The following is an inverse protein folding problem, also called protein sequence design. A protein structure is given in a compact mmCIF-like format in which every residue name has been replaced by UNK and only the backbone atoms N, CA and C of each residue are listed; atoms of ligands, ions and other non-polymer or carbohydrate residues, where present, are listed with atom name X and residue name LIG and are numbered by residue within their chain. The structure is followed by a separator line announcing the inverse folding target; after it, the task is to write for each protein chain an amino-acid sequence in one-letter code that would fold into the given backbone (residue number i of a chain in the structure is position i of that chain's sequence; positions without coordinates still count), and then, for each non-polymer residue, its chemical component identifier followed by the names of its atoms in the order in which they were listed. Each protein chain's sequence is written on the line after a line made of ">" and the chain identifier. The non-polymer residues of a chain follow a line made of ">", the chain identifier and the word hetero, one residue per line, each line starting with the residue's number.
data_IF_113376886991
#
_entry.id   IF_113376886991
#
_cell.length_a   1.000
_cell.length_b   1.000
_cell.length_c   1.000
_cell.angle_alpha   90.00
_cell.angle_beta   90.00
_cell.angle_gamma   90.00
#
_symmetry.space_group_name_H-M   'P 1'
#
loop_
_entity.id
_entity.type
_entity.pdbx_description
1 polymer ?
#
# COMPACT_ATOMS: atom_id res chain seq x y z
N UNK A 1 28.31 24.72 -6.42
CA UNK A 1 28.01 23.74 -6.77
C UNK A 1 26.46 23.28 -6.31
N UNK A 2 25.98 23.61 -6.59
CA UNK A 2 24.41 23.07 -6.16
C UNK A 2 23.98 21.54 -6.82
N UNK A 3 22.97 20.94 -5.64
CA UNK A 3 21.91 20.18 -6.43
C UNK A 3 20.55 20.92 -6.03
N UNK A 4 20.15 21.44 -6.61
CA UNK A 4 18.42 21.53 -6.05
C UNK A 4 17.74 20.48 -6.99
N UNK A 5 17.18 19.48 -6.50
CA UNK A 5 16.35 18.70 -6.82
C UNK A 5 14.86 19.61 -6.39
N UNK A 6 14.48 20.21 -7.35
CA UNK A 6 12.87 20.77 -7.79
C UNK A 6 12.02 19.87 -8.50
N UNK A 7 11.54 19.34 -7.39
CA UNK A 7 10.28 18.91 -7.69
C UNK A 7 9.22 19.91 -8.34
N UNK A 8 8.42 19.42 -9.52
CA UNK A 8 7.78 19.85 -9.84
C UNK A 8 6.67 19.80 -9.86
N UNK A 9 5.74 20.34 -9.74
CA UNK A 9 4.10 20.29 -9.88
C UNK A 9 3.45 19.16 -10.06
N UNK A 10 4.26 17.92 -10.85
CA UNK A 10 3.83 16.76 -11.14
C UNK A 10 4.71 15.56 -10.50
N UNK A 11 5.66 15.86 -9.69
CA UNK A 11 6.46 14.84 -8.73
C UNK A 11 5.70 14.31 -7.70
N UNK A 12 4.70 14.73 -7.69
CA UNK A 12 3.93 14.42 -6.14
C UNK A 12 3.61 12.98 -6.35
N UNK A 13 3.52 12.57 -7.45
CA UNK A 13 2.47 11.10 -7.75
C UNK A 13 3.71 9.73 -8.02
N UNK A 14 4.92 10.20 -7.24
CA UNK A 14 6.03 9.29 -6.95
C UNK A 14 5.43 7.79 -7.02
N UNK A 15 5.42 6.98 -6.00
CA UNK A 15 5.19 5.59 -6.13
C UNK A 15 3.55 4.85 -7.20
N UNK A 16 3.05 6.47 -6.62
CA UNK A 16 1.90 5.77 -7.57
C UNK A 16 1.93 5.84 -9.30
N UNK A 17 2.83 6.44 -9.56
CA UNK A 17 3.34 5.95 -10.94
C UNK A 17 3.60 4.66 -11.04
N UNK A 18 4.29 4.15 -10.64
CA UNK A 18 4.89 2.58 -10.99
C UNK A 18 3.58 1.86 -11.09
N UNK A 19 2.52 2.21 -10.21
CA UNK A 19 1.27 1.22 -10.25
C UNK A 19 0.61 1.21 -11.77
N UNK A 20 0.96 2.45 -12.56
CA UNK A 20 -0.36 2.78 -13.37
C UNK A 20 -0.22 1.92 -14.52
N UNK A 21 1.16 1.09 -15.10
CA UNK A 21 1.49 0.40 -16.03
C UNK A 21 0.63 -1.08 -15.92
N UNK A 22 0.32 -1.14 -14.19
CA UNK A 22 0.09 -2.52 -13.85
C UNK A 22 -1.56 -2.49 -14.24
N UNK A 23 -2.25 -1.54 -13.72
CA UNK A 23 -3.53 -0.93 -13.93
C UNK A 23 -3.82 -1.05 -15.29
N UNK A 24 -3.52 -0.47 -15.89
CA UNK A 24 -3.52 -0.62 -17.50
C UNK A 24 -3.30 -1.91 -18.33
N UNK A 25 -2.70 -2.64 -17.59
CA UNK A 25 -2.45 -4.25 -18.17
C UNK A 25 -3.61 -4.63 -17.56
N UNK A 26 -4.31 -4.64 -16.06
CA UNK A 26 -4.96 -5.58 -15.71
C UNK A 26 -6.81 -4.69 -16.22
N UNK A 27 -6.56 -3.65 -16.41
CA UNK A 27 -7.76 -2.81 -17.03
C UNK A 27 -7.93 -3.71 -18.55
N UNK A 28 -7.10 -3.27 -19.32
CA UNK A 28 -7.18 -4.55 -20.79
C UNK A 28 -7.58 -5.82 -20.79
N UNK A 29 -6.99 -6.34 -19.42
CA UNK A 29 -7.52 -7.99 -19.31
C UNK A 29 -9.27 -8.10 -19.16
N UNK A 30 -9.82 -7.06 -18.26
CA UNK A 30 -10.91 -7.43 -17.37
C UNK A 30 -10.62 -7.70 -16.54
N UNK A 31 -9.33 -7.79 -15.62
CA UNK A 31 -8.92 -8.52 -14.61
C UNK A 31 -9.42 -7.65 -13.31
N UNK A 32 -10.27 -8.09 -12.50
CA UNK A 32 -10.50 -6.67 -11.62
C UNK A 32 -9.46 -6.44 -10.05
N UNK A 33 -9.48 -5.38 -9.68
CA UNK A 33 -8.21 -5.08 -8.75
C UNK A 33 -8.85 -4.26 -7.49
N UNK A 34 -8.24 -4.28 -6.55
CA UNK A 34 -8.28 -3.06 -5.59
C UNK A 34 -7.25 -2.54 -5.25
N UNK A 35 -7.07 -0.98 -4.87
CA UNK A 35 -6.20 -0.34 -4.20
C UNK A 35 -6.07 -0.13 -2.40
N UNK A 36 -5.15 -0.48 -2.14
CA UNK A 36 -4.81 0.00 -0.82
C UNK A 36 -3.73 1.08 -0.84
N UNK A 37 -4.83 2.16 0.26
CA UNK A 37 -3.48 3.16 0.05
C UNK A 37 -3.37 3.68 1.82
N UNK A 38 -2.23 4.08 2.15
CA UNK A 38 -1.83 4.60 3.49
C UNK A 38 -2.36 6.04 3.77
N UNK A 39 -3.86 6.58 4.09
CA UNK A 39 -4.20 8.00 4.02
C UNK A 39 -3.77 8.39 5.36
N UNK A 40 -3.68 7.83 6.80
CA UNK A 40 -2.69 8.57 7.97
C UNK A 40 -2.02 7.80 8.37
N UNK A 41 -1.80 8.09 9.38
CA UNK A 41 0.00 7.53 10.56
C UNK A 41 -0.26 7.94 11.90
N UNK A 42 -0.77 7.47 12.64
CA UNK A 42 -0.07 7.72 14.31
C UNK A 42 1.27 7.41 14.65
N UNK A 43 2.12 8.56 14.98
CA UNK A 43 3.15 8.25 15.30
C UNK A 43 4.24 8.05 13.76
N UNK A 44 5.43 7.14 14.37
CA UNK A 44 6.28 6.87 12.64
C UNK A 44 5.79 5.48 12.61
N UNK A 45 5.70 5.74 11.35
CA UNK A 45 5.48 4.15 10.64
C UNK A 45 6.38 4.22 9.30
N UNK A 46 6.55 2.54 9.13
CA UNK A 46 7.80 2.40 7.92
C UNK A 46 7.30 3.33 5.86
N UNK A 47 6.38 3.59 6.28
CA UNK A 47 5.85 4.15 4.83
C UNK A 47 4.77 5.44 5.23
N UNK A 48 4.54 6.61 4.66
CA UNK A 48 3.99 7.84 4.55
C UNK A 48 2.45 7.61 4.54
N UNK A 49 1.89 8.47 4.38
CA UNK A 49 0.48 8.74 3.31
C UNK A 49 1.37 8.97 2.11
N UNK A 50 0.53 8.28 1.08
CA UNK A 50 0.77 8.13 -0.20
C UNK A 50 0.98 6.91 -0.39
N UNK A 51 1.91 5.82 0.43
CA UNK A 51 1.74 4.43 -0.07
C UNK A 51 0.65 3.74 -0.38
N UNK A 52 0.85 2.97 -1.86
CA UNK A 52 -0.28 2.34 -2.07
C UNK A 52 0.44 0.72 -2.23
N UNK A 53 -1.24 -0.07 -2.80
CA UNK A 53 -0.48 -1.39 -2.80
C UNK A 53 -1.86 -1.56 -3.87
N UNK A 54 -1.71 -2.83 -4.77
CA UNK A 54 -2.95 -3.13 -5.46
C UNK A 54 -2.94 -4.52 -5.61
N UNK A 55 -4.11 -5.08 -5.41
CA UNK A 55 -4.58 -6.38 -5.47
C UNK A 55 -5.38 -6.72 -6.22
N UNK A 56 -5.27 -8.01 -7.00
CA UNK A 56 -5.98 -8.71 -8.15
C UNK A 56 -6.84 -9.49 -7.43
N UNK A 57 -8.33 -9.78 -8.12
CA UNK A 57 -8.94 -10.66 -7.54
C UNK A 57 -7.96 -12.49 -7.70
N UNK A 58 -7.22 -12.37 -8.52
CA UNK A 58 -6.31 -13.72 -8.46
C UNK A 58 -5.08 -13.56 -7.15
N UNK A 59 -5.04 -12.71 -6.49
CA UNK A 59 -3.70 -12.73 -5.63
C UNK A 59 -2.57 -11.80 -5.64
N UNK A 60 -2.68 -11.55 -7.31
CA UNK A 60 -1.41 -10.84 -7.99
C UNK A 60 -1.27 -9.38 -7.08
N UNK A 61 0.21 -8.77 -6.26
CA UNK A 61 0.46 -7.76 -5.77
C UNK A 61 1.14 -7.14 -6.43
N UNK A 62 1.41 -6.11 -6.63
CA UNK A 62 1.83 -4.59 -6.38
C UNK A 62 2.16 -3.69 -5.83
N UNK A 63 3.13 -2.84 -5.81
CA UNK A 63 3.59 -1.79 -4.48
C UNK A 63 3.90 -2.40 -3.44
N UNK A 64 3.38 -1.70 -2.19
CA UNK A 64 3.43 -1.93 -0.89
C UNK A 64 2.95 -0.45 0.06
N UNK A 65 2.38 -0.98 1.53
CA UNK A 65 1.86 0.11 2.07
C UNK A 65 2.70 -0.06 3.40
N UNK A 66 3.15 -1.09 3.53
CA UNK A 66 4.30 -0.96 4.49
C UNK A 66 5.89 -1.23 4.77
N UNK A 67 5.81 -2.61 3.76
CA UNK A 67 7.33 -3.18 3.59
C UNK A 67 7.16 -4.12 4.50
N UNK A 68 6.40 -4.86 5.42
CA UNK A 68 6.66 -6.20 6.22
C UNK A 68 4.93 -6.61 6.64
N UNK A 69 4.59 -7.25 8.11
CA UNK A 69 3.86 -7.98 8.26
C UNK A 69 2.36 -7.87 8.29
N UNK A 70 1.79 -6.76 8.05
CA UNK A 70 0.44 -6.02 7.62
C UNK A 70 0.36 -6.36 6.26
N UNK A 71 0.66 -6.27 5.55
CA UNK A 71 0.59 -6.74 3.78
C UNK A 71 -0.33 -7.72 3.76
N UNK A 72 0.21 -8.95 4.28
CA UNK A 72 -1.25 -10.01 3.94
C UNK A 72 -2.36 -9.85 4.84
N UNK A 73 -2.61 -9.13 6.32
CA UNK A 73 -3.92 -8.33 5.83
C UNK A 73 -4.83 -7.64 5.03
N UNK A 74 -3.61 -7.03 4.36
CA UNK A 74 -4.14 -5.91 3.27
C UNK A 74 -4.83 -6.16 2.13
N UNK A 75 -4.12 -7.41 1.68
CA UNK A 75 -4.65 -8.46 0.65
C UNK A 75 -5.46 -9.42 1.02
N UNK A 76 -5.91 -9.35 2.56
CA UNK A 76 -6.80 -10.07 2.71
C UNK A 76 -8.49 -9.17 2.72
N UNK A 77 -8.11 -7.77 2.94
CA UNK A 77 -8.99 -6.20 2.93
C UNK A 77 -9.39 -6.24 1.34
N UNK A 78 -8.20 -6.38 0.46
CA UNK A 78 -8.63 -6.04 -0.56
C UNK A 78 -9.38 -6.86 -1.59
N UNK A 79 -9.03 -8.28 -1.15
CA UNK A 79 -9.62 -9.39 -1.51
C UNK A 79 -11.29 -9.35 -0.89
N UNK A 80 -11.57 -9.17 0.41
CA UNK A 80 -13.36 -8.69 0.90
C UNK A 80 -13.86 -7.72 -0.09
N UNK A 81 -13.19 -6.15 -0.57
CA UNK A 81 -13.55 -5.22 -0.84
C UNK A 81 -14.23 -5.53 -2.74
N UNK A 82 -13.20 -6.73 -3.43
CA UNK A 82 -13.32 -6.80 -4.22
C UNK A 82 -15.13 -7.75 -4.39
N UNK A 83 -14.93 -8.68 -3.49
CA UNK A 83 -16.42 -9.50 -2.98
C UNK A 83 -18.06 -8.68 -2.82
N UNK A 84 -17.80 -7.85 -1.58
CA UNK A 84 -18.39 -7.10 -1.51
C UNK A 84 -18.80 -6.20 -2.12
N UNK A 85 -17.92 -5.20 -3.07
CA UNK A 85 -17.81 -4.09 -3.77
C UNK A 85 -17.82 -3.20 -3.08
N UNK A 86 -17.43 -2.94 -1.65
CA UNK A 86 -17.65 -1.98 -1.12
C UNK A 86 -16.22 -1.57 0.11
N UNK A 87 -16.50 -0.73 -0.60
CA UNK A 87 -14.77 0.48 -0.43
C UNK A 87 -14.44 0.85 1.78
N UNK A 88 -13.74 0.40 1.90
CA UNK A 88 -13.38 0.79 3.79
C UNK A 88 -12.13 1.41 4.33
N UNK A 89 -12.22 1.67 4.83
CA UNK A 89 -11.17 2.26 6.11
C UNK A 89 -10.65 1.28 7.52
N UNK A 90 -9.34 0.87 7.17
CA UNK A 90 -8.83 -0.27 8.28
C UNK A 90 -7.80 0.23 8.93
N UNK A 91 -7.77 0.13 9.90
CA UNK A 91 -6.72 0.76 10.91
C UNK A 91 -5.95 -0.19 11.53
N UNK A 92 -4.43 -0.35 10.66
CA UNK A 92 -3.31 -1.49 11.31
C UNK A 92 -2.27 -0.97 12.74
N UNK A 93 -2.36 -1.48 14.09
CA UNK A 93 -1.66 -1.37 14.87
C UNK A 93 -0.62 -2.54 15.18
N UNK A 94 0.53 -1.38 15.33
CA UNK A 94 1.41 -2.51 15.92
C UNK A 94 1.35 -2.55 17.26
N UNK A 95 0.87 -3.65 18.18
CA UNK A 95 1.35 -4.49 19.07
C UNK A 95 2.27 -4.48 19.91
N UNK A 96 2.73 -3.79 21.12
CA UNK A 96 4.17 -4.31 21.58
C UNK A 96 4.34 -5.40 21.76
N UNK A 97 3.75 -6.51 21.83
CA UNK A 97 3.64 -7.65 21.39
C UNK A 97 4.48 -8.83 20.70
N UNK A 98 4.76 -7.78 19.50
CA UNK A 98 5.98 -8.29 18.28
C UNK A 98 6.93 -7.89 18.72
N UNK A 99 7.33 -6.80 19.55
CA UNK A 99 8.78 -5.83 20.11
C UNK A 99 9.73 -6.68 21.16
N UNK A 100 8.80 -8.20 21.98
CA UNK A 100 9.69 -8.80 22.92
C UNK A 100 9.84 -10.25 22.50
N UNK A 101 10.03 -10.39 21.06
CA UNK A 101 10.92 -11.48 20.31
C UNK A 101 12.64 -11.57 20.68
N UNK A 102 12.70 -10.23 20.58
CA UNK A 102 14.55 -10.16 20.39
C UNK A 102 14.87 -9.84 22.39
N UNK A 103 14.77 -11.14 22.61
CA UNK A 103 15.17 -11.13 24.19
C UNK A 103 16.67 -10.50 24.57
N UNK A 104 16.51 -9.30 24.75
CA UNK A 104 17.31 -9.12 26.18
C UNK A 104 17.30 -8.66 27.12
N UNK A 105 17.49 -9.52 28.27
CA UNK A 105 17.90 -9.81 29.59
C UNK A 105 19.23 -9.95 29.77
#
# INVERSE_FOLDING_TARGET
>A
MGNRLSAGPRDTLGPVKELFDDFNRWNASGQQFAIARVVDLEGSGPRLPGAAMAVTESSDVVGSVSGGCVEGAVVLESLDVLESDTHRIVTFGFSDDEAFAVGLT
#
